data_IF_686171295418
#
_entry.id   IF_686171295418
#
_cell.length_a   1.000
_cell.length_b   1.000
_cell.length_c   1.000
_cell.angle_alpha   90.00
_cell.angle_beta   90.00
_cell.angle_gamma   90.00
#
_symmetry.space_group_name_H-M   'P 1'
#
loop_
_entity.id
_entity.type
_entity.pdbx_description
1 polymer ?
#
# COMPACT_ATOMS: atom_id res chain seq x y z
N UNK A 1 25.04 5.66 15.69
CA UNK A 1 23.68 4.83 15.93
C UNK A 1 22.39 5.78 15.67
N UNK A 2 22.20 6.67 14.66
CA UNK A 2 21.45 7.49 14.07
C UNK A 2 21.00 7.06 12.56
N UNK A 3 19.69 6.02 12.27
CA UNK A 3 19.84 6.17 11.13
C UNK A 3 18.42 4.87 10.60
N UNK A 4 17.70 5.80 11.34
CA UNK A 4 16.03 5.21 10.88
C UNK A 4 15.46 6.39 10.59
N UNK A 5 15.58 7.44 10.04
CA UNK A 5 14.54 8.46 9.71
C UNK A 5 14.90 8.88 8.23
N UNK A 6 15.55 7.97 7.87
CA UNK A 6 15.61 8.24 6.10
C UNK A 6 14.76 7.26 5.39
N UNK A 7 13.64 6.33 5.89
CA UNK A 7 12.99 5.73 4.77
C UNK A 7 12.25 6.46 4.32
N UNK A 8 11.29 7.43 4.70
CA UNK A 8 10.28 8.39 4.50
C UNK A 8 9.90 8.99 2.77
N UNK A 9 11.51 9.74 2.37
CA UNK A 9 11.58 10.65 0.93
C UNK A 9 11.42 9.13 -0.14
N UNK A 10 11.11 9.73 -1.14
CA UNK A 10 11.45 9.76 -2.45
C UNK A 10 12.36 8.88 -3.33
N UNK A 11 11.33 8.01 -3.59
CA UNK A 11 12.20 6.27 -4.63
C UNK A 11 10.98 6.19 -5.07
N UNK A 12 10.44 6.46 -6.55
CA UNK A 12 9.84 6.67 -7.58
C UNK A 12 10.26 7.78 -8.78
N UNK A 13 10.15 7.14 -9.92
CA UNK A 13 10.42 7.98 -10.91
C UNK A 13 9.14 8.12 -11.30
N UNK A 14 8.80 9.72 -11.77
CA UNK A 14 7.62 10.59 -11.92
C UNK A 14 7.20 9.93 -13.60
N UNK A 15 6.49 9.32 -14.10
CA UNK A 15 5.46 9.36 -15.25
C UNK A 15 5.59 10.40 -15.59
N UNK A 16 6.10 11.05 -16.73
CA UNK A 16 5.68 12.16 -17.45
C UNK A 16 4.19 11.70 -17.78
N UNK A 17 2.89 12.22 -18.07
CA UNK A 17 1.82 11.96 -18.39
C UNK A 17 1.34 11.99 -19.77
N UNK A 18 0.76 10.60 -20.26
CA UNK A 18 0.57 10.85 -21.72
C UNK A 18 -0.94 11.44 -21.24
N UNK A 19 -1.64 11.78 -22.35
CA UNK A 19 -2.83 12.86 -22.35
C UNK A 19 -3.98 12.07 -21.91
N UNK A 20 -4.42 12.87 -20.77
CA UNK A 20 -5.85 12.48 -19.96
C UNK A 20 -7.12 11.97 -21.11
N UNK A 21 -7.68 10.86 -20.86
CA UNK A 21 -9.11 9.85 -21.17
C UNK A 21 -9.65 9.91 -20.02
N UNK A 22 -10.74 10.51 -19.85
CA UNK A 22 -11.83 10.22 -18.58
C UNK A 22 -12.80 8.74 -19.17
N UNK A 23 -11.88 7.56 -18.69
CA UNK A 23 -12.77 6.64 -18.28
C UNK A 23 -12.38 5.97 -17.06
N UNK A 24 -13.28 6.24 -15.89
CA UNK A 24 -13.39 5.23 -14.94
C UNK A 24 -12.99 4.02 -14.62
N UNK A 25 -12.26 3.06 -14.85
CA UNK A 25 -11.49 1.66 -14.72
C UNK A 25 -10.48 1.81 -13.86
N UNK A 26 -9.88 1.37 -12.56
CA UNK A 26 -9.02 1.17 -12.18
C UNK A 26 -7.87 0.25 -13.39
N UNK A 27 -7.00 1.45 -13.50
CA UNK A 27 -6.42 0.83 -15.10
C UNK A 27 -5.24 -0.30 -14.32
N UNK A 28 -5.17 -1.53 -14.54
CA UNK A 28 -4.34 -2.72 -14.27
C UNK A 28 -2.81 -1.91 -14.11
N UNK A 29 -1.78 -2.35 -13.68
CA UNK A 29 -0.43 -1.34 -13.25
C UNK A 29 -0.06 -1.94 -14.76
N UNK A 30 0.85 -1.76 -15.41
CA UNK A 30 1.22 -2.10 -16.28
C UNK A 30 2.37 -3.13 -16.56
N UNK A 31 2.88 -3.47 -15.15
CA UNK A 31 3.54 -4.22 -15.01
C UNK A 31 3.42 -5.51 -15.08
N UNK A 32 4.64 -6.77 -15.46
CA UNK A 32 4.49 -8.23 -15.75
C UNK A 32 5.31 -8.39 -14.75
N UNK A 33 5.06 -9.90 -14.60
CA UNK A 33 6.10 -10.92 -14.12
C UNK A 33 7.02 -11.18 -14.69
N UNK A 34 8.18 -10.79 -14.24
CA UNK A 34 9.19 -11.00 -14.62
C UNK A 34 9.97 -9.89 -15.45
N UNK A 35 9.26 -8.71 -15.38
CA UNK A 35 9.98 -7.40 -15.23
C UNK A 35 10.52 -6.56 -14.19
N UNK A 36 11.12 -5.83 -14.32
CA UNK A 36 11.56 -5.15 -13.49
C UNK A 36 10.41 -4.12 -12.65
N UNK A 37 10.40 -3.87 -11.53
CA UNK A 37 9.58 -2.91 -11.01
C UNK A 37 10.20 -1.67 -10.94
N UNK A 38 9.22 -0.65 -12.23
CA UNK A 38 9.82 0.44 -12.08
C UNK A 38 11.24 0.75 -13.15
N UNK A 39 11.37 1.71 -14.04
CA UNK A 39 12.22 2.04 -15.47
C UNK A 39 13.77 2.75 -14.40
N UNK A 40 14.75 1.73 -14.84
CA UNK A 40 16.27 2.60 -14.45
C UNK A 40 16.77 1.98 -12.68
N UNK A 41 15.52 1.22 -12.23
CA UNK A 41 16.25 0.78 -10.97
C UNK A 41 16.07 -0.69 -10.56
N UNK A 42 17.07 -1.55 -10.08
CA UNK A 42 17.49 -2.86 -10.06
C UNK A 42 17.45 -3.03 -8.34
N UNK A 43 17.66 -2.26 -7.71
CA UNK A 43 17.93 -1.76 -5.91
C UNK A 43 16.80 -1.80 -5.31
N UNK A 44 15.94 -2.64 -4.90
CA UNK A 44 14.41 -1.72 -3.30
C UNK A 44 14.88 -2.18 -2.08
N UNK A 45 14.89 -1.00 -1.26
CA UNK A 45 14.64 -1.45 -0.11
C UNK A 45 13.56 -2.13 0.43
N UNK A 46 14.21 -3.24 1.19
CA UNK A 46 13.21 -4.43 1.81
C UNK A 46 11.89 -3.68 2.50
N UNK A 47 10.70 -4.04 2.76
CA UNK A 47 9.56 -3.16 3.05
C UNK A 47 8.15 -3.40 2.49
N UNK A 48 7.44 -2.84 2.63
CA UNK A 48 6.02 -2.36 1.23
C UNK A 48 5.36 -1.32 1.64
N UNK A 49 4.87 -1.19 0.61
CA UNK A 49 4.12 -0.06 0.32
C UNK A 49 2.97 -0.14 -0.70
N UNK A 50 2.23 0.76 0.13
CA UNK A 50 0.70 0.84 -0.28
C UNK A 50 0.62 2.39 -0.53
N UNK A 51 0.15 2.39 -1.85
CA UNK A 51 -0.74 3.53 -2.71
C UNK A 51 -2.04 3.64 -3.26
N UNK A 52 -2.26 4.65 -3.25
CA UNK A 52 -3.98 5.27 -4.20
C UNK A 52 -3.16 6.20 -4.99
N UNK A 53 -3.53 5.68 -6.47
CA UNK A 53 -3.36 6.81 -7.44
C UNK A 53 -3.67 6.07 -8.46
N UNK A 54 -3.24 6.48 -10.00
CA UNK A 54 -4.05 6.59 -11.11
C UNK A 54 -4.54 4.88 -11.44
N UNK A 55 -3.90 4.32 -10.74
CA UNK A 55 -3.88 2.42 -11.25
C UNK A 55 -5.22 1.98 -9.82
N UNK A 56 -5.70 3.09 -9.09
CA UNK A 56 -6.08 2.60 -7.82
C UNK A 56 -5.66 2.36 -6.72
N UNK A 57 -5.77 1.01 -6.00
CA UNK A 57 -5.45 0.95 -4.86
C UNK A 57 -4.18 -0.48 -5.36
N UNK A 58 -2.48 0.26 -4.88
CA UNK A 58 -1.84 -0.68 -4.89
C UNK A 58 -0.77 -1.04 -3.86
N UNK A 59 -0.05 -2.56 -3.33
CA UNK A 59 0.72 -3.04 -2.12
C UNK A 59 1.68 -3.36 -2.68
N UNK A 60 2.80 -3.14 -3.01
CA UNK A 60 3.93 -3.90 -3.17
C UNK A 60 4.57 -4.52 -2.11
N UNK A 61 4.78 -5.15 -2.11
CA UNK A 61 6.18 -6.45 -0.85
C UNK A 61 7.27 -6.57 -1.87
N UNK A 62 8.34 -5.69 -1.40
CA UNK A 62 9.98 -6.05 -1.56
C UNK A 62 10.56 -6.63 -0.78
N UNK A 63 10.49 -7.78 -1.37
CA UNK A 63 11.70 -8.78 -0.26
C UNK A 63 13.08 -9.16 -0.53
N UNK A 64 14.16 -9.62 0.08
CA UNK A 64 15.69 -9.77 -0.08
C UNK A 64 15.66 -11.20 -0.64
N UNK A 65 15.21 -11.82 -0.19
CA UNK A 65 15.22 -13.05 -1.30
C UNK A 65 14.00 -14.34 -1.34
N UNK A 66 12.94 -13.70 -1.76
CA UNK A 66 11.25 -14.84 -1.90
C UNK A 66 12.18 -16.05 -2.47
N UNK A 67 11.38 -17.10 -1.44
CA UNK A 67 11.97 -18.28 -2.09
C UNK A 67 10.13 -19.42 -2.41
N UNK A 68 10.24 -19.99 -3.01
CA UNK A 68 9.09 -20.32 -4.01
C UNK A 68 7.55 -20.52 -2.59
N UNK A 69 8.09 -20.49 -1.76
CA UNK A 69 6.74 -20.74 -0.61
C UNK A 69 6.30 -18.77 -0.62
N UNK A 70 7.20 -18.06 -0.28
CA UNK A 70 6.47 -16.44 -0.33
C UNK A 70 6.21 -16.26 -1.54
N UNK A 71 6.56 -16.72 -2.86
CA UNK A 71 6.11 -16.19 -4.39
C UNK A 71 4.56 -17.24 -4.24
N UNK A 72 4.35 -18.04 -4.04
CA UNK A 72 3.23 -18.76 -4.09
C UNK A 72 2.12 -17.84 -2.66
N UNK A 73 2.55 -17.93 -1.87
CA UNK A 73 1.84 -17.05 -0.59
C UNK A 73 1.17 -15.59 -0.91
N UNK A 74 2.00 -15.32 -1.69
CA UNK A 74 2.09 -13.65 -2.15
C UNK A 74 1.17 -13.91 -3.44
N UNK A 75 0.97 -14.72 -4.46
CA UNK A 75 0.34 -15.35 -5.85
C UNK A 75 -0.93 -15.87 -5.86
N UNK A 76 -1.37 -16.68 -4.49
CA UNK A 76 -2.34 -17.39 -4.57
C UNK A 76 -3.01 -17.73 -2.73
N UNK A 77 -2.06 -17.12 -1.95
CA UNK A 77 -2.09 -17.55 -0.51
C UNK A 77 -3.66 -16.88 -0.28
N UNK A 78 -4.26 -17.15 0.90
CA UNK A 78 -5.03 -16.59 1.81
C UNK A 78 -4.70 -15.10 1.97
N UNK A 79 -5.03 -13.61 1.75
CA UNK A 79 -4.94 -12.43 1.81
C UNK A 79 -6.01 -11.92 3.13
N UNK A 80 -5.15 -11.43 3.97
CA UNK A 80 -5.69 -10.75 4.97
C UNK A 80 -5.28 -9.17 5.30
N UNK A 81 -6.46 -8.28 5.84
CA UNK A 81 -6.27 -6.80 5.46
C UNK A 81 -6.26 -6.36 6.81
N UNK A 82 -5.58 -4.85 7.37
CA UNK A 82 -6.54 -4.58 8.17
C UNK A 82 -6.33 -2.98 7.51
N UNK A 83 -6.86 -2.30 8.66
CA UNK A 83 -6.74 -0.66 8.41
C UNK A 83 -6.43 -0.35 9.81
N UNK A 84 -5.50 0.87 10.57
CA UNK A 84 -5.69 1.22 11.63
C UNK A 84 -5.34 2.83 10.96
N UNK A 85 -6.21 3.76 11.53
CA UNK A 85 -6.18 5.35 11.34
C UNK A 85 -6.07 5.74 12.95
N UNK A 86 -4.81 6.91 12.54
CA UNK A 86 -4.33 7.50 13.78
C UNK A 86 -3.96 8.83 12.84
N UNK A 87 -4.52 9.66 13.38
CA UNK A 87 -3.93 11.32 13.12
C UNK A 87 -4.14 11.37 11.68
N UNK A 88 -2.98 12.18 10.93
CA UNK A 88 -2.19 12.04 9.51
C UNK A 88 -1.81 10.66 8.95
N UNK A 89 -1.97 9.60 9.55
CA UNK A 89 -1.51 7.97 8.63
C UNK A 89 -2.63 7.48 9.01
N UNK A 90 -2.60 6.75 8.13
CA UNK A 90 -3.32 5.16 7.64
C UNK A 90 -1.88 4.41 7.80
N UNK A 91 -2.29 3.28 8.65
CA UNK A 91 -1.61 2.04 8.54
C UNK A 91 -2.53 0.40 7.79
N UNK A 92 -1.66 0.23 6.38
CA UNK A 92 -2.14 -0.69 5.83
C UNK A 92 -1.70 -1.71 6.25
N UNK A 93 -2.25 -3.12 6.79
CA UNK A 93 -2.08 -3.91 7.76
C UNK A 93 -2.19 -5.07 6.53
N UNK A 94 -1.01 -5.79 5.95
CA UNK A 94 -1.63 -7.32 5.40
C UNK A 94 -0.63 -8.45 6.31
N UNK A 95 -1.25 -9.60 5.76
CA UNK A 95 -0.64 -10.86 6.00
C UNK A 95 -1.06 -11.60 4.21
N UNK A 96 -0.13 -12.30 3.70
CA UNK A 96 -0.42 -13.90 2.67
C UNK A 96 0.14 -15.17 3.42
N UNK A 97 -1.04 -15.55 3.22
CA UNK A 97 -0.64 -17.28 3.36
C UNK A 97 -0.11 -17.55 5.06
N UNK A 98 0.83 -18.52 5.10
CA UNK A 98 1.05 -18.87 5.89
C UNK A 98 3.02 -18.33 6.24
N UNK A 99 3.66 -17.88 5.01
CA UNK A 99 4.89 -17.50 5.36
C UNK A 99 5.04 -15.76 5.14
N UNK A 100 3.82 -15.20 4.57
CA UNK A 100 4.46 -13.32 4.88
C UNK A 100 3.50 -13.40 5.96
N UNK A 101 3.91 -13.19 7.18
CA UNK A 101 3.64 -12.83 8.07
C UNK A 101 2.56 -11.57 8.32
N UNK A 102 2.16 -10.68 9.15
CA UNK A 102 1.64 -9.85 9.60
C UNK A 102 2.25 -8.44 9.46
N UNK A 103 2.61 -7.93 8.86
CA UNK A 103 3.58 -6.68 8.41
C UNK A 103 2.23 -5.32 7.78
N UNK A 104 3.17 -4.03 7.78
CA UNK A 104 2.28 -3.24 7.80
C UNK A 104 2.92 -1.89 6.14
N UNK A 105 2.17 -1.27 5.66
CA UNK A 105 2.61 -0.20 4.70
C UNK A 105 1.88 1.12 5.27
N UNK A 106 2.51 2.14 5.86
CA UNK A 106 2.16 3.11 6.56
C UNK A 106 2.05 4.15 5.08
N UNK A 107 1.21 5.33 5.41
CA UNK A 107 0.11 5.74 3.68
C UNK A 107 -0.14 7.04 4.69
N UNK A 108 0.33 7.79 4.01
CA UNK A 108 0.11 9.48 4.48
C UNK A 108 -0.32 9.96 2.76
N UNK A 109 -1.77 10.57 2.27
CA UNK A 109 -2.14 11.37 1.54
C UNK A 109 -0.85 12.15 1.39
N UNK A 110 -0.55 13.18 2.14
CA UNK A 110 0.19 14.74 2.07
C UNK A 110 2.02 14.17 1.61
N UNK A 111 2.44 12.71 2.38
CA UNK A 111 3.31 12.43 1.80
C UNK A 111 3.80 12.07 0.67
N UNK A 112 3.16 11.96 -0.51
CA UNK A 112 2.64 11.06 -1.65
C UNK A 112 3.20 12.56 -2.49
N UNK A 113 4.03 12.00 -3.71
CA UNK A 113 4.25 13.21 -4.24
C UNK A 113 2.62 13.46 -5.24
N UNK A 114 2.86 14.72 -5.41
CA UNK A 114 2.13 15.99 -5.83
C UNK A 114 0.88 15.39 -6.73
N UNK A 115 2.37 15.13 -8.06
CA UNK A 115 1.63 14.49 -9.17
C UNK A 115 0.50 12.90 -8.81
N UNK A 116 1.18 12.42 -8.17
CA UNK A 116 0.39 11.14 -8.16
C UNK A 116 -1.36 10.91 -7.34
N UNK A 117 -0.68 12.09 -6.38
CA UNK A 117 -2.40 12.08 -5.30
C UNK A 117 -3.44 11.91 -6.01
N UNK A 118 -4.56 10.99 -6.39
CA UNK A 118 -5.31 10.61 -6.74
C UNK A 118 -6.91 10.71 -5.59
N UNK A 119 -7.74 11.11 -5.42
CA UNK A 119 -8.83 10.95 -4.45
C UNK A 119 -9.87 9.63 -5.10
N UNK A 120 -9.80 8.96 -4.18
CA UNK A 120 -10.90 7.55 -4.37
C UNK A 120 -12.30 8.17 -4.85
N UNK A 121 -12.96 7.65 -5.96
CA UNK A 121 -13.88 8.10 -6.74
C UNK A 121 -15.17 8.27 -5.48
N UNK A 122 -15.65 9.61 -5.14
CA UNK A 122 -16.70 9.77 -4.68
C UNK A 122 -17.86 8.85 -4.44
N UNK A 123 -18.97 8.22 -4.06
CA UNK A 123 -20.17 8.28 -3.74
C UNK A 123 -20.64 7.05 -4.61
N UNK A 124 -19.45 5.91 -3.87
CA UNK A 124 -20.20 4.60 -4.69
C UNK A 124 -21.07 3.56 -4.15
N UNK A 125 -21.82 2.61 -4.24
CA UNK A 125 -22.59 2.05 -3.93
C UNK A 125 -22.20 1.29 -2.02
N UNK A 126 -22.89 1.48 -1.41
CA UNK A 126 -22.31 0.20 -0.32
C UNK A 126 -21.92 -1.40 -0.16
N UNK A 127 -22.48 -1.55 -1.66
CA UNK A 127 -21.88 -2.67 -2.25
C UNK A 127 -20.34 -2.82 -2.91
N UNK A 128 -20.12 -1.24 -3.27
CA UNK A 128 -18.65 -0.83 -4.03
C UNK A 128 -17.39 -1.44 -3.46
N UNK A 129 -16.36 -2.75 -4.23
CA UNK A 129 -15.36 -3.04 -3.58
C UNK A 129 -14.25 -2.55 -4.55
N UNK A 130 -13.02 -2.11 -3.82
CA UNK A 130 -12.08 -1.64 -4.07
C UNK A 130 -11.44 -2.92 -4.49
N UNK A 131 -10.49 -3.03 -5.86
CA UNK A 131 -9.52 -3.53 -6.39
C UNK A 131 -8.35 -3.11 -5.83
N UNK A 132 -7.59 -4.00 -5.07
CA UNK A 132 -5.80 -3.42 -4.87
C UNK A 132 -5.29 -4.94 -5.74
N UNK A 133 -4.34 -3.97 -6.22
CA UNK A 133 -3.38 -4.91 -6.96
C UNK A 133 -1.77 -4.97 -6.60
N UNK A 134 -1.44 -6.33 -5.95
CA UNK A 134 -0.96 -6.78 -5.03
C UNK A 134 0.66 -7.29 -5.47
N UNK A 135 1.80 -6.68 -5.68
CA UNK A 135 3.18 -7.08 -6.05
C UNK A 135 3.69 -7.69 -5.54
N UNK A 136 4.70 -8.70 -5.76
CA UNK A 136 6.04 -9.03 -5.14
C UNK A 136 7.27 -9.00 -6.16
N UNK A 137 7.99 -8.76 -5.41
CA UNK A 137 9.41 -7.30 -5.70
C UNK A 137 10.60 -8.12 -5.36
N UNK A 138 11.46 -8.58 -6.06
CA UNK A 138 13.06 -8.74 -5.67
C UNK A 138 13.83 -7.45 -5.43
N UNK A 139 13.95 -7.44 -3.54
CA UNK A 139 15.04 -6.39 -3.53
C UNK A 139 16.07 -6.43 -4.01
N UNK A 140 16.89 -7.18 -4.83
CA UNK A 140 18.23 -7.13 -5.23
C UNK A 140 18.24 -6.82 -6.91
N UNK A 141 17.58 -7.39 -7.14
CA UNK A 141 16.94 -7.48 -8.80
C UNK A 141 15.54 -6.49 -9.18
N UNK A 142 15.00 -5.84 -8.38
CA UNK A 142 13.95 -5.01 -8.95
C UNK A 142 12.96 -6.02 -9.77
N UNK A 143 13.33 -6.98 -9.56
CA UNK A 143 12.04 -7.88 -10.56
C UNK A 143 10.99 -8.56 -9.71
N UNK A 144 9.52 -8.64 -10.75
CA UNK A 144 8.41 -9.06 -10.07
C UNK A 144 8.18 -10.28 -9.97
N UNK A 145 8.13 -10.86 -8.64
CA UNK A 145 8.32 -12.36 -8.97
C UNK A 145 6.61 -13.25 -9.11
N UNK A 146 5.79 -11.84 -8.22
CA UNK A 146 4.17 -12.22 -8.40
C UNK A 146 3.32 -11.12 -8.44
N UNK A 147 2.18 -11.16 -9.19
CA UNK A 147 0.88 -10.12 -8.95
C UNK A 147 -0.61 -10.74 -9.01
N UNK A 148 -1.10 -9.91 -8.61
CA UNK A 148 -2.56 -10.54 -8.30
C UNK A 148 -3.30 -9.66 -8.14
N UNK A 149 -4.58 -9.38 -8.40
CA UNK A 149 -5.41 -8.57 -7.92
C UNK A 149 -6.60 -8.93 -6.83
N UNK A 150 -6.85 -8.55 -5.87
CA UNK A 150 -7.81 -8.68 -4.80
C UNK A 150 -8.50 -8.01 -4.47
N UNK A 151 -9.70 -8.36 -4.15
CA UNK A 151 -11.18 -7.55 -3.86
C UNK A 151 -11.16 -7.44 -2.54
N UNK A 152 -11.29 -6.09 -1.91
CA UNK A 152 -11.76 -6.02 -0.51
C UNK A 152 -13.41 -5.94 -0.61
N UNK A 153 -14.04 -6.21 1.01
CA UNK A 153 -14.80 -5.68 1.04
C UNK A 153 -15.57 -4.90 0.98
N UNK A 154 -16.94 -4.87 1.35
CA UNK A 154 -17.50 -3.06 0.58
C UNK A 154 -17.34 -2.68 2.12
N UNK A 155 -17.28 -3.01 3.35
CA UNK A 155 -17.09 -1.94 4.71
C UNK A 155 -15.68 -2.03 4.49
N UNK A 156 -14.45 -2.35 4.36
CA UNK A 156 -13.31 -2.08 3.80
C UNK A 156 -12.94 -0.96 3.38
N UNK A 157 -13.74 -1.26 2.23
CA UNK A 157 -13.49 -0.20 0.84
C UNK A 157 -13.69 1.10 1.39
N UNK A 158 -15.36 1.43 1.88
CA UNK A 158 -15.70 2.45 2.20
C UNK A 158 -14.97 2.99 3.26
N UNK A 159 -14.24 2.15 4.75
CA UNK A 159 -13.51 2.46 5.61
C UNK A 159 -12.09 3.06 5.17
N UNK A 160 -11.32 2.25 4.24
CA UNK A 160 -10.27 2.79 3.59
C UNK A 160 -10.06 4.20 2.72
N UNK A 161 -11.16 4.29 2.08
CA UNK A 161 -11.32 4.97 1.13
C UNK A 161 -11.92 6.75 2.03
N UNK A 162 -12.67 6.97 2.73
CA UNK A 162 -13.07 7.36 3.65
C UNK A 162 -11.60 8.22 4.28
N UNK A 163 -10.84 7.21 4.67
CA UNK A 163 -9.85 7.89 5.52
C UNK A 163 -8.94 7.93 4.75
N UNK A 164 -8.84 8.04 3.53
CA UNK A 164 -7.91 8.55 2.26
C UNK A 164 -8.48 10.23 2.26
N UNK A 165 -9.82 10.15 1.85
CA UNK A 165 -10.73 11.61 1.58
C UNK A 165 -10.50 11.89 2.64
N UNK A 166 -10.51 11.96 4.07
CA UNK A 166 -10.39 12.53 4.85
C UNK A 166 -9.19 13.32 5.20
N UNK A 167 -7.82 12.24 5.26
CA UNK A 167 -6.82 13.03 4.97
C UNK A 167 -6.67 14.72 4.15
N UNK A 168 -7.09 13.79 3.31
CA UNK A 168 -7.03 14.70 1.67
C UNK A 168 -8.17 16.28 1.89
N UNK A 169 -9.01 16.19 2.74
CA UNK A 169 -9.28 17.33 2.82
C UNK A 169 -9.14 18.08 4.06
N UNK A 170 -8.19 18.14 4.90
CA UNK A 170 -7.55 18.62 5.86
C UNK A 170 -5.99 19.25 5.12
N UNK A 171 -5.47 20.32 5.90
CA UNK A 171 -3.98 20.78 5.72
C UNK A 171 -3.15 19.90 5.93
N UNK A 172 -2.31 19.83 5.54
CA UNK A 172 -0.87 18.81 5.44
C UNK A 172 -0.42 19.35 6.92
N UNK A 173 -0.47 18.40 8.16
CA UNK A 173 0.24 18.95 9.54
C UNK A 173 1.62 17.96 9.36
N UNK A 174 2.51 18.69 9.58
CA UNK A 174 3.86 17.96 9.96
C UNK A 174 3.94 17.65 11.18
N UNK A 175 4.24 17.98 11.64
CA UNK A 175 3.74 17.95 13.50
C UNK A 175 3.45 16.42 13.92
N UNK A 176 1.71 16.75 13.34
CA UNK A 176 0.86 16.00 13.23
C UNK A 176 1.12 14.08 12.88
N UNK A 177 1.88 14.58 11.39
CA UNK A 177 2.72 13.64 11.12
C UNK A 177 3.69 12.49 11.45
N UNK A 178 4.81 13.18 11.88
CA UNK A 178 5.24 12.95 12.94
C UNK A 178 5.42 11.89 14.10
N UNK A 179 4.31 12.90 14.96
CA UNK A 179 3.87 12.10 15.94
C UNK A 179 3.34 10.76 15.54
N UNK A 180 2.24 11.10 14.44
CA UNK A 180 1.58 10.04 14.40
C UNK A 180 2.77 8.50 14.03
N UNK A 181 3.54 9.15 13.01
CA UNK A 181 4.83 8.15 12.68
C UNK A 181 5.52 7.22 14.25
N UNK A 182 5.48 8.33 15.09
CA UNK A 182 6.13 7.89 16.12
C UNK A 182 5.33 7.05 17.33
N UNK A 183 4.29 7.44 17.79
CA UNK A 183 3.08 6.52 18.21
C UNK A 183 2.68 5.34 17.44
N UNK A 184 2.68 5.00 15.96
CA UNK A 184 2.27 3.83 15.47
C UNK A 184 3.65 3.37 15.22
N UNK A 185 4.62 3.74 14.62
CA UNK A 185 5.83 2.84 13.80
C UNK A 185 6.63 2.49 15.21
N UNK A 186 7.00 3.70 16.07
CA UNK A 186 7.82 3.25 16.72
C UNK A 186 7.68 2.68 18.60
N UNK A 187 6.45 3.49 18.92
CA UNK A 187 5.80 2.85 19.93
C UNK A 187 5.34 1.61 20.64
N UNK A 188 4.74 1.29 19.04
CA UNK A 188 4.28 -0.14 18.93
C UNK A 188 5.30 -0.57 17.94
N UNK A 189 6.04 -2.19 18.70
CA UNK A 189 6.80 -1.98 17.52
C UNK A 189 6.56 -3.29 16.91
N UNK A 190 5.43 -4.02 16.93
CA UNK A 190 4.79 -5.57 16.47
C UNK A 190 3.83 -5.09 15.51
N UNK A 191 3.75 -5.78 14.38
CA UNK A 191 2.31 -4.99 13.82
C UNK A 191 1.58 -6.19 14.53
N UNK A 192 1.83 -6.94 14.96
CA UNK A 192 0.53 -7.89 15.69
C UNK A 192 -0.54 -6.57 17.04
N UNK A 193 0.75 -5.66 17.35
CA UNK A 193 0.20 -4.46 18.20
C UNK A 193 -0.82 -4.02 17.65
N UNK A 194 -0.27 -3.40 16.11
CA UNK A 194 -0.95 -2.10 15.84
C UNK A 194 -1.85 -3.37 15.35
N UNK A 195 -1.99 -4.13 14.66
CA UNK A 195 -3.70 -4.96 14.46
C UNK A 195 -4.97 -4.93 15.54
N UNK A 196 -4.20 -5.02 16.66
CA UNK A 196 -5.23 -5.02 17.94
C UNK A 196 -6.04 -3.66 17.80
N UNK A 197 -5.26 -2.41 16.85
CA UNK A 197 -6.40 -0.99 16.90
C UNK A 197 -7.28 -1.04 15.43
N UNK A 198 -7.46 -1.83 15.13
CA UNK A 198 -7.43 -2.08 13.48
C UNK A 198 -9.31 -1.59 13.82
N UNK A 199 -9.69 -0.61 12.40
CA UNK A 199 -11.20 -0.23 12.53
C UNK A 199 -11.57 -0.82 12.02
N UNK A 200 -10.53 -1.64 11.04
CA UNK A 200 -11.43 -2.39 9.79
C UNK A 200 -10.98 -3.42 9.82
N UNK A 201 -11.07 -4.81 9.67
CA UNK A 201 -10.55 -5.68 9.32
C UNK A 201 -11.31 -6.63 8.07
N UNK A 202 -10.65 -7.19 6.94
CA UNK A 202 -11.01 -7.48 6.00
C UNK A 202 -9.81 -9.21 5.47
N UNK A 203 -10.99 -10.41 4.34
CA UNK A 203 -9.97 -10.87 3.96
C UNK A 203 -10.43 -11.18 2.23
N UNK A 204 -9.51 -10.99 1.62
CA UNK A 204 -9.50 -10.68 0.33
C UNK A 204 -10.40 -11.90 -0.44
N UNK A 205 -11.06 -11.25 -1.82
CA UNK A 205 -12.26 -11.78 -2.59
C UNK A 205 -13.88 -12.41 -1.63
N UNK A 206 -14.07 -11.70 -0.67
CA UNK A 206 -14.99 -12.03 0.57
C UNK A 206 -15.91 -10.90 -0.45
#
# INVERSE_FOLDING_TARGET
MIDSIRTFDLYWPSRVPSVASSSEVPRIPSYRVGEPFGEGRRAWPVGAHYRHGDNGHELVLIHSSPDSSIVNDAWRGEAEFAISIRAAMIVFSYRFGRTIPWSDAPYSWHMQDAASRRLPPPGGSPEARALLWVSLVGAEDGLILAQRGVVLAPAFTRALEAAIRRQASRPFDPHGCVTAVRDVLVARRTPEERLRLAASRTRGNC
#
